data_IF_644390349459
#
_entry.id   IF_644390349459
#
_cell.length_a   1.000
_cell.length_b   1.000
_cell.length_c   1.000
_cell.angle_alpha   90.00
_cell.angle_beta   90.00
_cell.angle_gamma   90.00
#
_symmetry.space_group_name_H-M   'P 1'
#
loop_
_entity.id
_entity.type
_entity.pdbx_description
1 polymer ?
#
# COMPACT_ATOMS: atom_id res chain seq x y z
N UNK A 1 -47.22 42.00 29.83
CA UNK A 1 -45.96 42.07 30.26
C UNK A 1 -45.71 40.82 29.09
N UNK A 2 -44.10 41.67 28.67
CA UNK A 2 -43.38 40.93 27.92
C UNK A 2 -43.02 39.74 27.45
N UNK A 3 -42.45 38.91 26.84
CA UNK A 3 -41.34 37.86 26.85
C UNK A 3 -41.48 36.72 25.96
N UNK A 4 -40.44 36.75 25.21
CA UNK A 4 -39.92 35.76 24.33
C UNK A 4 -39.51 34.96 24.83
N UNK A 5 -38.94 33.62 24.14
CA UNK A 5 -37.84 32.66 24.08
C UNK A 5 -38.49 30.69 24.25
N UNK A 6 -38.46 30.84 22.57
CA UNK A 6 -37.02 30.31 21.44
C UNK A 6 -37.03 29.03 22.23
N UNK A 7 -37.20 27.67 21.01
CA UNK A 7 -37.02 26.64 20.87
C UNK A 7 -34.95 26.40 21.45
N UNK A 8 -34.94 25.20 22.44
CA UNK A 8 -33.63 24.19 22.22
C UNK A 8 -33.93 23.08 21.96
N UNK A 9 -33.38 22.91 20.42
CA UNK A 9 -33.37 21.19 20.07
C UNK A 9 -32.06 21.69 20.20
N UNK A 10 -31.46 20.69 21.10
CA UNK A 10 -30.20 20.14 21.64
C UNK A 10 -29.70 19.57 20.70
N UNK A 11 -28.92 19.93 19.82
CA UNK A 11 -27.95 19.33 18.72
C UNK A 11 -26.85 18.64 19.03
N UNK A 12 -27.07 17.25 20.21
CA UNK A 12 -25.91 17.13 20.67
C UNK A 12 -24.75 16.47 19.36
N UNK A 13 -24.37 17.37 18.52
CA UNK A 13 -22.92 17.21 17.88
C UNK A 13 -22.10 16.65 18.85
N UNK A 14 -22.12 14.79 18.83
CA UNK A 14 -20.72 14.45 19.23
C UNK A 14 -19.88 14.15 18.54
N UNK A 15 -18.83 15.08 19.26
CA UNK A 15 -17.68 15.47 18.40
C UNK A 15 -17.01 13.59 18.93
N UNK A 16 -17.88 13.00 17.79
CA UNK A 16 -17.09 11.84 17.30
C UNK A 16 -15.42 11.82 16.74
N UNK A 17 -14.54 11.75 17.67
CA UNK A 17 -13.15 12.08 17.21
C UNK A 17 -12.70 11.12 15.99
N UNK A 18 -12.45 12.29 15.04
CA UNK A 18 -11.88 11.73 13.75
C UNK A 18 -10.96 11.02 14.05
N UNK A 19 -10.80 9.37 13.58
CA UNK A 19 -9.50 8.38 13.58
C UNK A 19 -8.63 9.49 12.96
N UNK A 20 -7.61 9.44 13.85
CA UNK A 20 -5.79 9.80 13.64
C UNK A 20 -5.35 9.06 12.16
N UNK A 21 -5.73 9.99 10.92
CA UNK A 21 -4.86 9.65 10.25
C UNK A 21 -3.19 9.60 9.62
N UNK A 22 -2.97 8.60 9.51
CA UNK A 22 -0.82 8.27 9.64
C UNK A 22 -0.90 7.62 7.86
N UNK A 23 -0.10 8.11 7.98
CA UNK A 23 0.97 8.18 6.43
C UNK A 23 2.15 7.02 6.54
N UNK A 24 2.51 5.63 6.52
CA UNK A 24 3.75 5.13 6.88
C UNK A 24 4.35 4.73 5.31
N UNK A 25 5.68 4.87 5.40
CA UNK A 25 6.51 5.14 4.16
C UNK A 25 7.63 4.06 4.09
N UNK A 26 7.38 3.41 3.48
CA UNK A 26 8.30 1.71 3.13
C UNK A 26 9.07 2.41 1.67
N UNK A 27 10.88 2.95 2.30
CA UNK A 27 11.81 3.02 1.50
C UNK A 27 12.52 2.00 0.99
N UNK A 28 13.35 1.65 0.13
CA UNK A 28 14.10 0.40 -0.49
C UNK A 28 14.74 -0.32 0.59
N UNK A 29 14.57 -1.59 0.52
CA UNK A 29 15.45 -2.38 1.23
C UNK A 29 14.31 -3.17 2.23
N UNK A 30 12.92 -2.65 2.81
CA UNK A 30 11.82 -3.45 3.14
C UNK A 30 11.28 -4.45 2.71
N UNK A 31 10.93 -5.67 2.98
CA UNK A 31 10.53 -6.68 2.37
C UNK A 31 9.15 -7.26 3.22
N UNK A 32 9.74 -6.78 4.76
CA UNK A 32 8.44 -6.93 5.71
C UNK A 32 8.87 -6.02 6.38
N UNK A 33 7.91 -5.11 7.51
CA UNK A 33 7.89 -4.79 8.73
C UNK A 33 6.66 -4.47 9.24
N UNK A 34 6.31 -5.28 10.52
CA UNK A 34 5.03 -4.85 11.37
C UNK A 34 5.35 -3.68 11.75
N UNK A 35 4.64 -2.43 11.49
CA UNK A 35 4.70 -0.98 11.73
C UNK A 35 3.18 -1.45 12.65
N UNK A 36 3.38 -1.28 14.13
CA UNK A 36 2.34 -1.32 15.26
C UNK A 36 1.46 -0.62 14.66
N UNK A 37 -0.12 -0.73 14.45
CA UNK A 37 -0.67 0.14 13.90
C UNK A 37 -1.53 0.46 15.61
N UNK A 38 -1.80 1.57 16.13
CA UNK A 38 -2.90 1.84 17.19
C UNK A 38 -4.62 1.29 17.17
N UNK A 39 -5.41 0.88 18.10
CA UNK A 39 -6.51 1.06 17.70
C UNK A 39 -6.76 2.51 17.36
N UNK A 40 -8.06 2.03 16.20
CA UNK A 40 -8.69 3.53 15.71
C UNK A 40 -8.49 4.24 14.61
N UNK A 41 -6.64 3.53 14.45
CA UNK A 41 -5.38 4.88 13.27
C UNK A 41 -6.37 4.27 11.83
N UNK A 42 -6.56 5.47 11.03
CA UNK A 42 -6.43 5.05 9.45
C UNK A 42 -5.11 5.51 9.19
N UNK A 43 -4.52 4.60 8.39
CA UNK A 43 -3.22 4.22 7.48
C UNK A 43 -3.73 3.96 6.39
N UNK A 44 -2.42 5.08 5.69
CA UNK A 44 -2.16 5.32 4.37
C UNK A 44 -0.47 4.66 4.12
N UNK A 45 -0.55 3.62 3.59
CA UNK A 45 0.73 3.07 3.21
C UNK A 45 1.26 3.38 1.92
N UNK A 46 2.70 3.34 1.56
CA UNK A 46 3.10 4.27 0.86
C UNK A 46 4.46 3.38 0.33
N UNK A 47 5.12 2.94 -0.46
CA UNK A 47 5.88 1.95 -0.92
C UNK A 47 6.67 2.23 -2.26
N UNK A 48 7.63 1.98 -1.98
CA UNK A 48 8.80 2.18 -3.84
C UNK A 48 9.87 0.82 -3.57
N UNK A 49 9.49 0.35 -4.84
CA UNK A 49 10.58 -0.61 -4.96
C UNK A 49 9.98 -1.82 -4.15
N UNK A 50 11.19 -2.14 -3.29
CA UNK A 50 10.91 -3.11 -2.28
C UNK A 50 9.82 -2.75 -1.23
N UNK A 51 10.15 -2.02 -0.71
CA UNK A 51 8.73 -1.05 -0.18
C UNK A 51 7.60 -1.34 -0.14
N UNK A 52 7.19 -1.17 -2.22
CA UNK A 52 5.97 -1.24 -2.26
C UNK A 52 5.35 -2.33 -2.18
N UNK A 53 6.27 -4.16 -2.44
CA UNK A 53 5.99 -5.31 -1.87
C UNK A 53 5.41 -5.28 -0.84
N UNK A 54 6.74 -4.26 0.19
CA UNK A 54 6.24 -4.42 1.64
C UNK A 54 4.59 -3.79 1.99
N UNK A 55 4.49 -2.68 1.37
CA UNK A 55 3.16 -2.45 1.65
C UNK A 55 2.33 -3.16 1.41
N UNK A 56 2.15 -3.51 -0.15
CA UNK A 56 1.02 -5.16 -0.74
C UNK A 56 0.66 -6.05 0.18
N UNK A 57 2.29 -6.65 0.92
CA UNK A 57 1.88 -7.64 2.07
C UNK A 57 0.92 -7.09 2.87
N UNK A 58 1.32 -6.10 3.77
CA UNK A 58 0.87 -5.70 4.76
C UNK A 58 -0.76 -5.23 4.35
N UNK A 59 -0.65 -4.43 3.45
CA UNK A 59 -2.14 -4.33 3.18
C UNK A 59 -3.47 -6.02 3.19
N UNK A 60 -2.57 -6.77 2.80
CA UNK A 60 -3.46 -8.20 2.39
C UNK A 60 -3.39 -8.77 3.80
N UNK A 61 -2.69 -8.38 4.82
CA UNK A 61 -2.47 -8.97 6.08
C UNK A 61 -3.87 -9.28 7.19
N UNK A 62 -4.59 -9.96 7.46
CA UNK A 62 -5.65 -10.56 7.97
C UNK A 62 -5.68 -9.15 9.33
N UNK A 63 -4.92 -9.08 9.73
CA UNK A 63 -4.41 -8.28 10.80
C UNK A 63 -4.41 -7.03 10.68
N UNK A 64 -4.29 -6.34 9.53
CA UNK A 64 -4.48 -5.34 9.61
C UNK A 64 -6.17 -4.64 8.65
N UNK A 65 -6.47 -5.77 8.38
CA UNK A 65 -7.98 -5.83 7.94
C UNK A 65 -8.84 -4.53 8.43
N UNK A 66 -9.51 -3.66 7.50
CA UNK A 66 -10.41 -2.43 7.94
C UNK A 66 -9.23 -0.93 8.44
N UNK A 67 -8.15 -1.37 8.74
CA UNK A 67 -7.35 -0.40 9.40
C UNK A 67 -6.98 0.78 8.31
N UNK A 68 -6.36 -0.19 7.25
CA UNK A 68 -5.49 0.28 6.11
C UNK A 68 -6.18 0.51 5.31
N UNK A 69 -6.19 2.57 4.59
CA UNK A 69 -7.40 2.66 3.94
C UNK A 69 -7.39 2.97 2.11
N UNK A 70 -5.83 3.12 2.30
CA UNK A 70 -5.11 3.49 1.27
C UNK A 70 -3.61 2.93 0.84
N UNK A 71 -3.15 2.51 -0.32
CA UNK A 71 -2.25 2.48 -0.48
C UNK A 71 -1.79 2.52 -1.48
N UNK A 72 -0.33 3.32 -1.96
CA UNK A 72 0.48 3.89 -3.14
C UNK A 72 1.82 3.20 -2.81
N UNK A 73 1.74 2.64 -4.40
CA UNK A 73 2.77 2.12 -4.42
C UNK A 73 3.92 2.55 -5.48
N UNK A 74 4.80 2.35 -5.61
CA UNK A 74 5.82 3.18 -6.66
C UNK A 74 6.70 2.08 -7.52
N UNK A 75 6.81 2.08 -8.73
CA UNK A 75 7.62 1.30 -9.30
C UNK A 75 8.33 -0.43 -8.35
N UNK A 76 6.37 -1.31 -8.02
CA UNK A 76 7.12 -2.24 -7.25
C UNK A 76 7.32 -3.14 -7.77
N UNK A 77 7.79 -4.37 -6.69
CA UNK A 77 8.27 -5.91 -7.12
C UNK A 77 6.90 -6.39 -6.26
N UNK A 78 5.89 -7.38 -7.23
CA UNK A 78 4.52 -7.63 -6.85
C UNK A 78 5.05 -9.32 -6.99
N UNK A 79 5.79 -10.00 -7.96
CA UNK A 79 5.96 -10.94 -8.30
C UNK A 79 7.18 -11.40 -8.32
N UNK A 80 7.88 -12.23 -7.02
CA UNK A 80 9.29 -12.86 -6.67
C UNK A 80 9.52 -13.59 -7.61
N UNK A 81 10.18 -13.52 -8.71
CA UNK A 81 10.66 -14.69 -9.44
C UNK A 81 12.34 -14.72 -9.13
N UNK A 82 12.86 -15.37 -10.48
CA UNK A 82 14.26 -15.71 -10.57
C UNK A 82 14.87 -14.66 -11.14
N UNK A 83 14.52 -13.36 -11.34
CA UNK A 83 15.45 -12.40 -12.05
C UNK A 83 14.78 -11.29 -11.19
N UNK A 84 14.13 -11.37 -10.22
CA UNK A 84 14.25 -10.78 -8.96
C UNK A 84 15.25 -11.12 -7.81
N UNK A 85 15.04 -12.32 -7.54
CA UNK A 85 16.07 -12.63 -6.98
C UNK A 85 17.72 -12.69 -7.65
N UNK A 86 18.14 -12.38 -8.90
CA UNK A 86 19.48 -12.41 -9.17
C UNK A 86 20.13 -10.97 -9.70
N UNK A 87 18.65 -9.94 -9.42
CA UNK A 87 19.06 -8.23 -9.30
C UNK A 87 19.09 -7.96 -7.72
N UNK A 88 18.53 -8.76 -7.08
CA UNK A 88 18.68 -8.76 -5.57
C UNK A 88 19.49 -10.03 -5.08
N UNK A 89 20.49 -10.87 -5.85
CA UNK A 89 21.48 -11.71 -5.29
C UNK A 89 22.52 -10.64 -4.75
N UNK A 90 22.86 -9.78 -5.31
CA UNK A 90 23.64 -8.61 -5.03
C UNK A 90 23.55 -7.70 -3.84
N UNK A 91 22.68 -7.75 -3.55
CA UNK A 91 22.05 -7.24 -1.90
C UNK A 91 22.60 -8.18 -0.91
N UNK A 92 23.00 -7.73 -0.13
CA UNK A 92 23.17 -7.86 1.34
C UNK A 92 22.09 -8.92 1.67
N UNK A 93 20.63 -8.44 1.61
CA UNK A 93 19.14 -8.61 2.48
C UNK A 93 18.31 -9.80 2.08
N UNK A 94 18.58 -9.78 0.63
CA UNK A 94 17.02 -10.60 0.06
C UNK A 94 17.34 -11.93 0.61
N UNK A 95 18.42 -12.56 0.67
CA UNK A 95 18.72 -13.92 1.41
C UNK A 95 17.95 -14.46 2.89
N UNK A 96 17.51 -13.55 3.64
CA UNK A 96 16.72 -13.32 5.04
C UNK A 96 15.36 -13.06 4.79
N UNK A 97 15.16 -12.13 3.62
CA UNK A 97 13.73 -11.57 3.68
C UNK A 97 12.53 -13.11 3.54
N UNK A 98 12.80 -13.45 2.83
CA UNK A 98 12.46 -14.59 2.41
C UNK A 98 12.34 -16.25 2.57
N UNK A 99 13.19 -16.31 4.05
CA UNK A 99 14.09 -17.58 4.08
C UNK A 99 12.45 -18.71 4.87
N UNK A 100 12.75 -19.29 4.16
CA UNK A 100 11.38 -21.05 4.66
C UNK A 100 10.00 -20.10 3.79
N UNK A 101 10.06 -19.23 3.04
CA UNK A 101 9.11 -18.71 2.41
C UNK A 101 9.27 -19.26 0.51
N UNK A 102 8.22 -19.86 -0.17
CA UNK A 102 8.33 -20.46 -1.10
C UNK A 102 8.19 -18.81 -2.11
N UNK A 103 8.23 -18.91 -3.38
CA UNK A 103 7.89 -17.29 -4.19
C UNK A 103 6.54 -17.16 -4.23
N UNK A 104 5.74 -18.17 -4.39
CA UNK A 104 4.20 -17.75 -4.51
C UNK A 104 3.38 -17.18 -3.28
N UNK A 105 4.16 -18.04 -2.13
CA UNK A 105 3.72 -17.05 -0.28
C UNK A 105 4.44 -15.72 -0.38
N UNK A 106 5.62 -15.60 -1.05
CA UNK A 106 6.49 -14.23 -0.94
C UNK A 106 5.73 -13.43 -1.88
N UNK A 107 5.03 -13.80 -3.03
CA UNK A 107 4.63 -12.83 -3.76
C UNK A 107 3.42 -12.11 -3.71
N UNK A 108 3.03 -10.56 -3.31
CA UNK A 108 1.80 -10.01 -3.38
C UNK A 108 0.93 -10.53 -4.44
N UNK A 109 1.03 -10.38 -5.90
CA UNK A 109 0.67 -11.08 -7.02
C UNK A 109 -0.03 -12.14 -6.71
N UNK A 110 0.16 -13.30 -5.77
CA UNK A 110 -0.43 -14.65 -5.85
C UNK A 110 -1.29 -14.77 -4.17
N UNK A 111 -1.34 -13.79 -3.37
CA UNK A 111 -1.71 -13.82 -2.11
C UNK A 111 -2.44 -12.50 -2.13
N UNK A 112 -3.45 -12.04 -3.07
CA UNK A 112 -4.65 -11.19 -3.38
C UNK A 112 -5.80 -11.53 -2.93
N UNK A 113 -5.70 -11.25 -1.66
CA UNK A 113 -7.69 -11.79 -1.04
C UNK A 113 -8.96 -11.28 -1.86
N UNK A 114 -10.13 -11.59 -2.29
CA UNK A 114 -11.08 -10.95 -2.68
C UNK A 114 -11.52 -9.93 -1.60
N UNK A 115 -11.86 -8.47 -2.55
CA UNK A 115 -11.85 -7.04 -1.73
C UNK A 115 -13.55 -7.07 -1.26
N UNK A 116 -13.35 -6.56 -0.01
CA UNK A 116 -15.01 -6.48 1.03
C UNK A 116 -14.67 -4.80 0.95
N UNK A 117 -15.79 -4.17 1.84
CA UNK A 117 -15.92 -3.16 2.08
C UNK A 117 -15.18 -2.35 3.09
N UNK A 118 -14.17 -3.12 3.74
CA UNK A 118 -13.08 -2.55 4.27
C UNK A 118 -11.60 -2.60 3.84
N UNK A 119 -11.88 -2.99 2.63
CA UNK A 119 -10.73 -3.17 1.56
C UNK A 119 -9.98 -1.68 1.38
N UNK A 120 -8.94 -1.70 1.03
CA UNK A 120 -8.19 -0.06 0.72
C UNK A 120 -8.89 -0.21 -0.99
N UNK A 121 -8.60 1.47 -1.07
CA UNK A 121 -7.52 2.04 -2.50
C UNK A 121 -6.43 1.55 -2.49
N UNK A 122 -5.99 1.34 -3.54
CA UNK A 122 -4.62 1.26 -4.50
C UNK A 122 -4.70 2.23 -5.66
N UNK A 123 -3.45 2.69 -5.46
CA UNK A 123 -3.02 4.08 -6.15
C UNK A 123 -1.35 3.08 -6.51
N UNK A 124 -1.27 3.17 -7.85
CA UNK A 124 0.07 1.96 -8.79
C UNK A 124 0.45 2.98 -9.40
N UNK A 125 2.12 3.22 -9.52
CA UNK A 125 3.12 4.25 -9.88
C UNK A 125 4.01 3.40 -10.80
N UNK A 126 4.43 3.48 -11.78
CA UNK A 126 5.33 3.10 -12.22
C UNK A 126 6.65 4.37 -13.12
N UNK A 127 7.74 4.42 -13.08
CA UNK A 127 8.71 5.28 -13.92
C UNK A 127 8.30 4.77 -15.46
N UNK A 128 8.37 5.96 -15.98
CA UNK A 128 9.20 5.86 -17.59
C UNK A 128 9.61 5.44 -17.82
N UNK A 129 11.02 5.54 -17.46
CA UNK A 129 12.23 5.17 -17.29
C UNK A 129 12.49 3.81 -16.09
N UNK A 130 12.30 3.16 -15.95
CA UNK A 130 12.18 2.04 -14.48
C UNK A 130 13.27 0.50 -14.90
N UNK A 131 12.80 0.11 -13.88
CA UNK A 131 13.81 -1.27 -13.82
C UNK A 131 13.35 -2.07 -15.11
N UNK A 132 13.94 -2.88 -15.79
CA UNK A 132 13.55 -3.82 -16.92
C UNK A 132 12.04 -4.67 -16.10
N UNK A 133 11.21 -4.77 -16.59
CA UNK A 133 9.97 -5.52 -15.72
C UNK A 133 8.79 -5.05 -14.52
N UNK A 134 9.30 -3.77 -14.57
CA UNK A 134 8.33 -3.44 -13.26
C UNK A 134 7.49 -2.94 -13.63
N UNK A 135 7.66 -2.42 -14.70
CA UNK A 135 6.20 -1.69 -15.48
C UNK A 135 5.15 -3.09 -15.83
N UNK A 136 5.71 -3.67 -16.45
CA UNK A 136 5.00 -4.87 -16.59
C UNK A 136 4.58 -5.52 -15.15
N UNK A 137 5.00 -5.63 -14.13
CA UNK A 137 4.57 -5.94 -12.83
C UNK A 137 3.81 -5.31 -12.20
N UNK A 138 3.49 -3.73 -12.39
CA UNK A 138 2.04 -2.84 -11.85
C UNK A 138 1.38 -3.29 -12.72
N UNK A 139 1.49 -3.20 -13.91
CA UNK A 139 0.64 -3.69 -15.17
C UNK A 139 -0.53 -4.56 -15.03
N UNK A 140 0.53 -5.92 -14.35
CA UNK A 140 0.13 -7.32 -14.07
C UNK A 140 -0.66 -7.51 -12.33
N UNK A 141 0.03 -6.57 -11.70
CA UNK A 141 -0.70 -6.60 -10.40
C UNK A 141 -2.13 -5.37 -10.36
N UNK A 142 -1.88 -4.34 -11.03
CA UNK A 142 -2.82 -3.43 -11.18
C UNK A 142 -4.45 -4.42 -11.45
N UNK A 143 -3.89 -5.45 -12.66
CA UNK A 143 -5.08 -6.39 -13.38
C UNK A 143 -5.61 -6.88 -11.87
N UNK A 144 -4.72 -8.30 -11.78
CA UNK A 144 -4.67 -9.06 -10.37
C UNK A 144 -6.02 -8.09 -9.36
N UNK A 145 -5.39 -7.11 -9.03
CA UNK A 145 -6.52 -6.34 -8.18
C UNK A 145 -7.88 -5.71 -8.68
N UNK A 146 -7.61 -5.38 -9.90
CA UNK A 146 -8.97 -4.91 -10.24
C UNK A 146 -9.99 -6.32 -10.44
N UNK A 147 -9.56 -7.90 -11.17
CA UNK A 147 -10.29 -9.20 -10.56
C UNK A 147 -10.79 -9.30 -9.68
N UNK A 148 -9.91 -9.04 -8.64
CA UNK A 148 -10.28 -9.43 -6.74
C UNK A 148 -11.60 -8.17 -6.40
N UNK A 149 -11.67 -7.46 -7.02
CA UNK A 149 -12.71 -6.44 -6.82
C UNK A 149 -12.33 -5.09 -6.00
N UNK A 150 -11.25 -5.15 -5.97
CA UNK A 150 -10.39 -4.14 -5.14
C UNK A 150 -10.46 -2.27 -6.19
N UNK A 151 -10.45 -1.58 -5.91
CA UNK A 151 -10.27 -0.18 -6.55
C UNK A 151 -8.95 0.08 -6.75
N UNK A 152 -8.78 0.15 -7.80
CA UNK A 152 -7.35 0.38 -8.01
C UNK A 152 -7.13 1.83 -9.14
N UNK A 153 -6.16 2.05 -8.71
CA UNK A 153 -5.81 3.16 -10.17
C UNK A 153 -4.05 3.07 -10.47
N UNK A 154 -3.82 2.84 -11.93
CA UNK A 154 -2.59 2.56 -12.48
C UNK A 154 -2.00 3.84 -13.16
N UNK A 155 -1.01 4.73 -13.28
CA UNK A 155 -0.49 5.51 -14.00
C UNK A 155 1.31 5.67 -13.85
N UNK A 156 1.82 5.97 -15.23
CA UNK A 156 2.83 6.49 -15.67
C UNK A 156 3.52 7.82 -15.38
N UNK A 157 4.89 7.48 -14.30
CA UNK A 157 5.13 9.15 -13.90
C UNK A 157 6.53 9.22 -14.86
N UNK A 158 6.29 10.48 -15.67
CA UNK A 158 7.67 10.99 -15.97
C UNK A 158 9.20 10.96 -15.25
N UNK A 159 9.67 9.92 -14.47
CA UNK A 159 10.84 9.64 -13.65
C UNK A 159 11.35 8.32 -14.37
N UNK A 160 12.65 8.15 -13.50
CA UNK A 160 13.18 6.77 -13.14
C UNK A 160 13.20 6.43 -11.91
N UNK A 161 13.59 5.11 -12.32
CA UNK A 161 13.18 4.21 -11.13
C UNK A 161 13.27 5.05 -9.80
N UNK A 162 14.58 5.41 -9.54
CA UNK A 162 15.03 6.16 -8.07
C UNK A 162 14.80 7.15 -7.75
N UNK A 163 14.11 7.98 -8.76
CA UNK A 163 13.77 9.47 -8.70
C UNK A 163 11.76 9.50 -8.72
N UNK A 164 11.14 8.59 -8.78
CA UNK A 164 9.93 8.28 -8.48
C UNK A 164 9.31 8.85 -7.43
N UNK A 165 9.81 8.25 -6.18
CA UNK A 165 9.01 8.74 -4.61
C UNK A 165 9.08 10.62 -5.05
N UNK A 166 10.58 10.77 -5.46
CA UNK A 166 10.56 12.70 -5.14
C UNK A 166 9.51 13.23 -6.16
N UNK A 167 9.48 12.75 -7.29
CA UNK A 167 8.63 13.28 -7.94
C UNK A 167 6.73 13.17 -7.56
N UNK A 168 6.66 12.30 -6.76
CA UNK A 168 5.35 12.24 -5.91
C UNK A 168 5.47 12.57 -4.85
N UNK A 169 6.19 13.44 -4.15
CA UNK A 169 6.56 14.09 -3.09
C UNK A 169 6.79 13.39 -1.92
N UNK A 170 8.03 12.15 -2.18
CA UNK A 170 8.09 11.46 -0.92
C UNK A 170 9.82 11.23 -1.04
#
# INVERSE_FOLDING_TARGET
MHGVAVSHLLLVLAFIPRPVEREIYFRDSIWYQHAELRPGERVTLVGHSAGAHSAAMMAFDPANKGRIKKVKLMSGVYKVDLSVRLATAFATTPRRAFRGMSRWEASPLYNIPPADADSPVFEIYYATCDLPGLRRQAAVFYQALICNGYTATLQAVPARHQTIPRKLGY
#
